data_IF_917703433309
#
_entry.id   IF_917703433309
#
_cell.length_a   1.000
_cell.length_b   1.000
_cell.length_c   1.000
_cell.angle_alpha   90.00
_cell.angle_beta   90.00
_cell.angle_gamma   90.00
#
_symmetry.space_group_name_H-M   'P 1'
#
loop_
_entity.id
_entity.type
_entity.pdbx_description
1 polymer ?
#
# COMPACT_ATOMS: atom_id res chain seq x y z
N UNK A 1 -6.99 -0.37 15.75
CA UNK A 1 -6.04 -1.19 16.59
C UNK A 1 -6.63 -2.38 16.29
N UNK A 2 -6.09 -3.23 15.30
CA UNK A 2 -6.45 -4.55 15.12
C UNK A 2 -5.03 -5.17 15.80
N UNK A 3 -3.85 -5.07 16.67
CA UNK A 3 -3.17 -5.67 17.48
C UNK A 3 -2.15 -4.95 18.24
N UNK A 4 -1.63 -5.99 19.48
CA UNK A 4 -1.74 -4.93 20.73
C UNK A 4 -0.61 -5.45 21.23
N UNK A 5 0.42 -5.14 22.20
CA UNK A 5 1.59 -6.32 22.24
C UNK A 5 1.24 -6.40 23.60
N UNK A 6 1.34 -7.76 24.11
CA UNK A 6 0.96 -7.88 25.69
C UNK A 6 2.10 -7.51 26.53
N UNK A 7 2.20 -8.00 28.04
CA UNK A 7 2.75 -7.49 28.67
C UNK A 7 4.46 -8.71 28.57
N UNK A 8 4.28 -9.57 28.07
CA UNK A 8 5.53 -10.29 27.81
C UNK A 8 6.42 -9.73 26.28
N UNK A 9 5.92 -8.85 26.00
CA UNK A 9 6.66 -8.37 24.55
C UNK A 9 5.69 -9.02 23.36
N UNK A 10 4.92 -9.99 23.38
CA UNK A 10 4.49 -11.16 22.52
C UNK A 10 3.20 -9.85 21.78
N UNK A 11 3.13 -10.05 20.35
CA UNK A 11 1.94 -9.43 19.64
C UNK A 11 0.79 -10.18 19.63
N UNK A 12 -0.71 -9.77 20.03
CA UNK A 12 -1.87 -10.38 19.56
C UNK A 12 -2.55 -9.74 18.61
N UNK A 13 -3.60 -10.80 17.76
CA UNK A 13 -4.47 -10.12 16.96
C UNK A 13 -5.42 -9.92 18.19
N UNK A 14 -6.27 -8.69 17.46
CA UNK A 14 -7.60 -8.69 18.03
C UNK A 14 -8.56 -9.89 18.29
N UNK A 15 -8.76 -10.68 17.38
CA UNK A 15 -9.51 -11.58 16.72
C UNK A 15 -8.81 -13.03 17.70
N UNK A 16 -7.47 -12.95 18.05
CA UNK A 16 -7.24 -13.80 18.82
C UNK A 16 -7.16 -13.67 20.47
N UNK A 17 -7.03 -12.80 20.65
CA UNK A 17 -6.90 -12.57 22.03
C UNK A 17 -7.85 -12.93 23.09
N UNK A 18 -7.34 -13.64 23.79
CA UNK A 18 -8.25 -14.12 25.10
C UNK A 18 -7.47 -13.65 26.36
N UNK A 19 -8.30 -13.11 27.28
CA UNK A 19 -7.92 -12.62 28.61
C UNK A 19 -7.72 -13.48 29.63
N UNK A 20 -8.02 -14.42 29.39
CA UNK A 20 -7.46 -15.74 30.25
C UNK A 20 -6.33 -16.22 29.76
N UNK A 21 -6.02 -15.78 28.78
CA UNK A 21 -4.65 -16.54 28.43
C UNK A 21 -3.75 -15.51 28.33
N UNK A 22 -4.07 -14.83 28.01
CA UNK A 22 -3.11 -13.63 27.27
C UNK A 22 -2.42 -12.62 28.53
N UNK A 23 -3.95 -12.58 29.75
CA UNK A 23 -3.86 -11.60 30.85
C UNK A 23 -4.22 -9.78 30.70
N UNK A 24 -4.72 -8.97 31.32
CA UNK A 24 -5.40 -7.74 31.02
C UNK A 24 -3.94 -6.36 30.96
N UNK A 25 -2.84 -7.36 30.41
CA UNK A 25 -1.81 -5.63 30.12
C UNK A 25 -1.33 -5.64 29.33
N UNK A 26 -2.17 -5.29 28.52
CA UNK A 26 -1.97 -5.17 26.81
C UNK A 26 -1.62 -3.52 26.85
N UNK A 27 -0.51 -3.28 25.66
CA UNK A 27 -0.18 -1.67 25.08
C UNK A 27 -0.63 -1.71 24.08
N UNK A 28 -0.53 -0.29 23.10
CA UNK A 28 -0.03 0.28 21.89
C UNK A 28 1.46 -0.52 21.19
N UNK A 29 1.10 -1.07 20.14
CA UNK A 29 2.07 -1.40 19.39
C UNK A 29 3.19 0.01 18.66
N UNK A 30 2.44 0.63 18.91
CA UNK A 30 3.87 1.71 18.62
C UNK A 30 4.80 2.02 19.90
N UNK A 31 5.85 2.07 19.45
CA UNK A 31 6.78 1.77 20.46
C UNK A 31 7.18 3.42 21.07
N UNK A 32 6.79 4.41 20.80
CA UNK A 32 6.59 5.72 20.93
C UNK A 32 5.31 6.00 22.10
N UNK A 33 4.35 4.95 22.49
CA UNK A 33 3.57 5.40 22.95
C UNK A 33 3.29 4.24 24.34
N UNK A 34 3.31 3.03 23.75
CA UNK A 34 2.86 1.94 24.74
C UNK A 34 1.73 2.61 25.97
N UNK A 35 0.45 2.98 25.36
CA UNK A 35 -0.90 3.61 26.23
C UNK A 35 -0.98 1.93 26.35
N UNK A 36 -1.66 1.47 27.41
CA UNK A 36 -2.72 0.83 27.96
C UNK A 36 -3.58 0.74 27.00
N UNK A 37 -3.96 -0.63 26.89
CA UNK A 37 -5.18 -0.20 25.42
C UNK A 37 -6.59 -1.51 26.68
N UNK A 38 -7.67 -1.69 26.01
CA UNK A 38 -8.61 -2.53 26.34
C UNK A 38 -8.92 -3.10 25.12
N UNK A 39 -9.14 -4.44 25.09
CA UNK A 39 -9.72 -5.53 23.71
C UNK A 39 -11.56 -5.18 23.92
N UNK A 40 -12.08 -4.64 22.89
CA UNK A 40 -13.40 -4.59 22.65
C UNK A 40 -13.67 -5.89 21.86
N UNK A 41 -14.34 -6.91 22.07
CA UNK A 41 -14.99 -7.97 21.72
C UNK A 41 -15.41 -7.82 20.39
N UNK A 42 -15.30 -8.75 19.00
CA UNK A 42 -16.46 -8.90 18.13
C UNK A 42 -17.92 -8.60 18.14
N UNK A 43 -18.70 -8.02 17.53
CA UNK A 43 -20.02 -7.75 17.59
C UNK A 43 -21.10 -8.50 16.42
N UNK A 44 -21.81 -8.60 16.11
CA UNK A 44 -22.64 -8.77 14.68
C UNK A 44 -22.06 -7.88 13.92
N UNK A 45 -21.92 -6.69 14.05
CA UNK A 45 -22.08 -5.30 13.49
C UNK A 45 -20.14 -4.76 12.90
N UNK A 46 -19.16 -5.33 14.14
CA UNK A 46 -17.90 -4.86 14.41
C UNK A 46 -16.75 -5.87 14.38
N UNK A 47 -15.68 -6.15 13.64
CA UNK A 47 -14.69 -7.34 14.21
C UNK A 47 -14.17 -6.46 15.62
N UNK A 48 -13.13 -7.45 16.29
CA UNK A 48 -13.03 -7.15 17.47
C UNK A 48 -11.52 -6.42 17.43
N UNK A 49 -11.37 -5.06 18.25
CA UNK A 49 -10.51 -4.03 17.91
C UNK A 49 -9.88 -3.79 19.34
N UNK A 50 -8.76 -3.26 18.99
CA UNK A 50 -8.15 -2.39 20.47
C UNK A 50 -8.21 -0.86 20.50
N UNK A 51 -8.70 -0.41 21.68
CA UNK A 51 -8.72 1.10 21.94
C UNK A 51 -8.41 1.30 23.05
N UNK A 52 -7.63 2.67 23.62
CA UNK A 52 -7.75 3.41 24.69
C UNK A 52 -8.68 3.75 25.43
N UNK A 53 -8.99 3.74 26.59
CA UNK A 53 -9.70 4.02 27.47
C UNK A 53 -9.77 6.02 27.70
N UNK A 54 -8.96 6.65 27.52
CA UNK A 54 -8.19 7.74 27.35
C UNK A 54 -8.43 8.00 28.84
N UNK A 55 -8.97 8.09 29.94
CA UNK A 55 -8.99 7.90 31.74
C UNK A 55 -7.78 8.86 32.30
N UNK A 56 -6.42 8.04 31.96
CA UNK A 56 -5.66 8.54 32.61
C UNK A 56 -4.48 8.79 31.93
N UNK A 57 -3.56 9.61 32.00
CA UNK A 57 -2.22 10.38 30.76
C UNK A 57 -1.52 8.54 30.48
N UNK A 58 -1.28 7.61 31.08
CA UNK A 58 -1.07 6.09 30.29
C UNK A 58 -1.80 5.56 29.50
N UNK A 59 -3.49 5.91 29.58
CA UNK A 59 -3.98 5.50 29.01
C UNK A 59 -4.46 6.29 27.50
N UNK A 60 -3.32 7.33 27.02
CA UNK A 60 -4.10 8.13 25.80
C UNK A 60 -2.85 7.63 24.95
N UNK A 61 -3.34 8.27 23.66
CA UNK A 61 -1.69 7.69 23.18
C UNK A 61 -1.32 9.36 22.65
N UNK A 62 -0.21 9.49 22.63
CA UNK A 62 0.65 10.65 22.69
C UNK A 62 0.40 11.01 21.03
N UNK A 63 1.12 12.00 20.82
CA UNK A 63 1.43 12.57 19.52
C UNK A 63 1.90 12.42 18.39
N UNK A 64 2.95 11.57 18.79
CA UNK A 64 3.72 10.74 17.99
C UNK A 64 3.30 9.28 17.69
N UNK A 65 2.36 8.77 18.55
CA UNK A 65 1.70 7.73 18.27
C UNK A 65 1.03 7.71 16.74
N UNK A 66 1.22 6.58 16.00
CA UNK A 66 0.62 6.21 14.24
C UNK A 66 -0.74 5.86 14.80
N UNK A 67 -1.39 5.63 15.88
CA UNK A 67 -2.60 5.61 16.09
C UNK A 67 -3.83 7.00 16.54
N UNK A 68 -2.63 8.34 17.11
CA UNK A 68 -3.24 9.58 17.85
C UNK A 68 -4.36 9.86 16.73
N UNK A 69 -3.67 10.27 15.37
CA UNK A 69 -5.09 10.66 14.02
C UNK A 69 -4.26 9.86 13.25
N UNK A 70 -5.49 10.33 12.23
CA UNK A 70 -5.07 9.74 10.62
C UNK A 70 -3.84 9.94 10.39
N UNK A 71 -3.13 9.45 9.40
CA UNK A 71 -1.50 8.92 9.25
C UNK A 71 -2.13 9.69 7.43
N UNK A 72 -1.17 10.85 7.27
CA UNK A 72 -1.15 10.92 5.65
C UNK A 72 -0.92 9.81 4.98
N UNK A 73 -0.87 9.50 3.56
CA UNK A 73 -0.30 8.67 2.95
C UNK A 73 1.31 8.43 2.81
N UNK A 74 2.20 9.26 2.85
CA UNK A 74 3.39 9.16 3.33
C UNK A 74 3.58 8.57 4.74
N UNK A 75 3.52 9.52 5.68
CA UNK A 75 3.14 9.03 7.38
C UNK A 75 2.75 7.73 7.61
N UNK A 76 1.70 7.06 6.18
CA UNK A 76 1.18 5.86 7.04
C UNK A 76 1.98 4.60 5.81
N UNK A 77 2.99 4.89 4.87
CA UNK A 77 3.99 4.41 4.44
C UNK A 77 5.13 3.88 4.98
N UNK A 78 5.70 5.44 5.73
CA UNK A 78 7.06 5.34 6.65
C UNK A 78 6.61 4.40 7.87
N UNK A 79 5.49 4.20 8.66
CA UNK A 79 4.86 3.92 9.69
C UNK A 79 4.72 2.38 9.69
N UNK A 80 4.21 2.18 8.42
CA UNK A 80 3.70 0.69 8.08
C UNK A 80 5.47 0.07 7.81
N UNK A 81 6.36 0.84 7.07
CA UNK A 81 7.65 0.11 7.24
C UNK A 81 8.19 -0.18 8.46
N UNK A 82 8.25 0.89 9.18
CA UNK A 82 8.97 0.78 10.95
C UNK A 82 7.81 -0.28 11.82
N UNK A 83 6.71 -0.66 11.22
CA UNK A 83 5.82 -1.94 11.96
C UNK A 83 6.39 -3.13 11.17
N UNK A 84 6.66 -2.93 10.23
CA UNK A 84 7.13 -4.20 9.44
C UNK A 84 8.83 -4.57 9.85
N UNK A 85 9.50 -4.00 9.84
CA UNK A 85 11.06 -4.13 10.35
C UNK A 85 10.87 -4.27 11.86
N UNK A 86 10.53 -3.88 12.60
CA UNK A 86 10.82 -4.06 14.11
C UNK A 86 9.90 -4.92 14.77
N UNK A 87 8.50 -5.18 14.32
CA UNK A 87 7.65 -5.78 14.71
C UNK A 87 6.96 -6.93 14.41
N UNK A 88 6.96 -7.17 12.97
CA UNK A 88 6.31 -8.19 12.28
C UNK A 88 8.00 -9.36 11.53
N UNK A 89 8.80 -8.48 11.90
CA UNK A 89 9.92 -8.98 10.87
C UNK A 89 11.27 -10.03 11.83
N UNK A 90 10.50 -9.93 13.29
CA UNK A 90 11.22 -10.53 14.55
C UNK A 90 10.38 -11.83 15.43
N UNK A 91 9.38 -11.72 14.79
CA UNK A 91 7.64 -12.57 15.84
C UNK A 91 6.92 -13.20 14.30
N UNK A 92 7.44 -14.47 14.35
CA UNK A 92 6.71 -15.53 13.53
C UNK A 92 5.29 -15.93 13.79
N UNK A 93 4.65 -14.89 14.50
CA UNK A 93 3.20 -15.29 15.35
C UNK A 93 2.21 -14.06 14.52
N UNK A 94 2.36 -13.75 13.55
CA UNK A 94 1.63 -12.91 12.91
C UNK A 94 0.92 -13.55 11.84
N UNK A 95 -0.33 -13.09 12.06
CA UNK A 95 -1.40 -13.33 10.83
C UNK A 95 -1.34 -12.42 9.83
N UNK A 96 -0.28 -12.95 8.64
CA UNK A 96 -0.43 -12.51 7.45
C UNK A 96 -1.75 -12.85 6.30
N UNK A 97 -1.61 -11.51 5.93
CA UNK A 97 -2.93 -11.23 5.15
C UNK A 97 -2.24 -11.01 3.79
N UNK A 98 -2.41 -12.15 2.54
CA UNK A 98 -1.63 -12.26 1.40
C UNK A 98 -3.27 -11.57 0.39
N UNK A 99 -2.49 -10.47 -0.62
CA UNK A 99 -3.54 -9.44 -1.39
C UNK A 99 -2.45 -9.87 -2.48
N UNK A 100 -3.50 -10.32 -3.76
CA UNK A 100 -3.21 -10.58 -5.26
C UNK A 100 -2.91 -9.60 -6.20
N UNK A 101 -2.03 -9.41 -6.63
CA UNK A 101 -1.76 -8.14 -7.67
C UNK A 101 -1.88 -8.55 -8.79
N UNK A 102 -2.73 -7.93 -9.89
CA UNK A 102 -3.39 -7.80 -11.05
C UNK A 102 -4.10 -6.53 -11.87
N UNK A 103 -2.28 -5.91 -12.38
CA UNK A 103 -2.58 -4.59 -13.04
C UNK A 103 -2.53 -4.92 -14.72
N UNK A 104 -3.16 -6.54 -14.81
CA UNK A 104 -3.28 -6.17 -17.11
C UNK A 104 -4.24 -5.79 -17.02
N UNK A 105 -5.45 -5.09 -16.52
CA UNK A 105 -6.26 -4.47 -17.09
C UNK A 105 -5.93 -2.48 -17.33
N UNK A 106 -4.81 -2.18 -17.27
CA UNK A 106 -4.58 -0.90 -17.07
C UNK A 106 -3.78 -0.42 -17.83
N UNK A 107 -3.00 -2.05 -18.68
CA UNK A 107 -1.96 -1.50 -19.73
C UNK A 107 -3.28 -1.51 -21.21
N UNK A 108 -2.89 -0.46 -21.71
CA UNK A 108 -3.41 -0.45 -23.29
C UNK A 108 -2.80 -1.31 -24.20
N UNK A 109 -2.05 -2.38 -24.07
CA UNK A 109 -1.76 -3.27 -24.87
C UNK A 109 -1.93 -5.32 -24.16
N UNK A 110 -2.65 -4.57 -23.37
CA UNK A 110 -3.29 -6.35 -23.11
C UNK A 110 -4.59 -6.34 -23.40
N UNK A 111 -4.51 -7.79 -24.22
CA UNK A 111 -5.86 -8.54 -24.72
C UNK A 111 -6.24 -9.38 -24.09
N UNK A 112 -7.22 -9.23 -23.47
CA UNK A 112 -7.67 -10.54 -22.51
C UNK A 112 -8.04 -11.56 -23.16
N UNK A 113 -7.09 -12.50 -22.40
CA UNK A 113 -7.40 -13.90 -22.63
C UNK A 113 -8.98 -14.65 -22.59
N UNK A 114 -9.88 -14.89 -23.95
CA UNK A 114 -10.94 -15.24 -23.72
C UNK A 114 -10.96 -16.55 -22.57
N UNK A 115 -11.76 -16.52 -21.74
CA UNK A 115 -11.86 -17.95 -20.77
C UNK A 115 -12.70 -18.75 -21.73
N UNK A 116 -12.12 -19.93 -22.07
CA UNK A 116 -13.51 -20.84 -22.28
C UNK A 116 -14.18 -21.10 -21.46
N UNK A 117 -15.56 -20.59 -21.22
CA UNK A 117 -16.28 -20.86 -20.24
C UNK A 117 -16.21 -22.14 -20.57
N UNK A 118 -16.23 -23.10 -19.75
CA UNK A 118 -16.72 -24.22 -19.57
C UNK A 118 -18.00 -24.27 -19.27
N UNK A 119 -18.78 -24.39 -20.37
CA UNK A 119 -20.12 -25.13 -20.26
C UNK A 119 -20.57 -25.92 -19.39
N UNK A 120 -20.63 -25.80 -18.07
CA UNK A 120 -21.44 -26.75 -16.79
C UNK A 120 -22.89 -25.92 -16.76
N UNK A 121 -23.26 -26.90 -17.36
CA UNK A 121 -24.81 -27.02 -17.32
C UNK A 121 -25.18 -27.79 -16.41
N UNK A 122 -26.72 -27.29 -15.59
CA UNK A 122 -27.61 -27.67 -14.78
C UNK A 122 -26.89 -27.63 -13.05
N UNK A 123 -27.47 -26.11 -12.76
CA UNK A 123 -28.64 -26.20 -11.56
C UNK A 123 -29.05 -25.40 -11.17
N UNK A 124 -30.06 -24.99 -12.30
CA UNK A 124 -31.46 -23.89 -11.15
C UNK A 124 -31.64 -24.44 -9.81
N UNK A 125 -31.42 -24.05 -8.42
CA UNK A 125 -31.79 -24.40 -7.51
C UNK A 125 -31.46 -22.70 -6.46
N UNK A 126 -32.17 -22.54 -5.80
CA UNK A 126 -32.50 -21.02 -4.56
C UNK A 126 -31.29 -20.01 -4.97
N UNK A 127 -31.96 -18.83 -5.68
CA UNK A 127 -32.09 -17.87 -5.09
C UNK A 127 -32.16 -17.83 -3.51
N UNK A 128 -31.29 -17.39 -2.99
CA UNK A 128 -31.66 -17.10 -1.79
C UNK A 128 -30.79 -15.81 -1.91
N UNK A 129 -31.70 -14.38 -1.81
CA UNK A 129 -30.75 -13.20 -1.58
C UNK A 129 -30.14 -13.12 -0.21
N UNK A 130 -29.27 -13.81 -0.17
CA UNK A 130 -28.52 -13.27 0.72
C UNK A 130 -27.66 -11.52 0.25
N UNK A 131 -28.52 -10.94 0.86
CA UNK A 131 -27.98 -9.59 0.95
C UNK A 131 -26.79 -8.91 2.15
N UNK A 132 -25.55 -9.76 1.43
CA UNK A 132 -24.30 -9.44 1.93
C UNK A 132 -24.16 -8.38 2.70
N UNK A 133 -24.16 -7.56 3.59
CA UNK A 133 -23.77 -6.24 4.30
C UNK A 133 -22.28 -6.75 4.24
N UNK A 134 -21.56 -5.50 3.10
CA UNK A 134 -20.33 -5.90 3.33
C UNK A 134 -19.96 -5.18 4.19
N UNK A 135 -19.41 -5.37 5.21
CA UNK A 135 -18.56 -4.87 6.10
C UNK A 135 -17.19 -4.23 5.88
N UNK A 136 -17.10 -2.94 5.21
CA UNK A 136 -16.46 -2.20 4.48
C UNK A 136 -14.80 -2.45 5.15
N UNK A 137 -14.52 -3.38 6.58
CA UNK A 137 -12.90 -3.11 7.22
C UNK A 137 -12.24 -4.15 6.97
N UNK A 138 -12.65 -5.61 5.55
CA UNK A 138 -11.99 -6.58 5.38
C UNK A 138 -11.24 -6.26 3.94
N UNK A 139 -9.64 -6.35 4.60
CA UNK A 139 -8.39 -6.20 3.51
C UNK A 139 -9.06 -6.60 2.23
N UNK A 140 -8.81 -6.13 1.01
CA UNK A 140 -8.81 -6.63 -0.54
C UNK A 140 -8.32 -8.13 -0.60
N UNK A 141 -8.82 -9.26 -1.16
CA UNK A 141 -8.24 -10.30 -1.64
C UNK A 141 -7.54 -9.70 -3.18
N UNK A 142 -7.23 -9.05 -3.68
CA UNK A 142 -6.87 -8.58 -4.62
C UNK A 142 -6.88 -6.64 -5.16
N UNK A 143 -5.77 -6.23 -5.59
CA UNK A 143 -5.67 -5.35 -6.25
C UNK A 143 -5.54 -5.15 -7.73
N UNK A 144 -6.61 -4.47 -8.04
CA UNK A 144 -6.27 -4.40 -9.76
C UNK A 144 -6.25 -2.65 -10.05
N UNK A 145 -5.64 -2.05 -9.51
CA UNK A 145 -5.54 -0.73 -10.02
C UNK A 145 -4.41 0.22 -8.42
N UNK A 146 -3.97 1.28 -8.91
CA UNK A 146 -3.48 2.62 -8.14
C UNK A 146 -4.23 3.02 -6.86
N UNK A 147 -5.60 3.29 -7.32
CA UNK A 147 -6.69 4.00 -6.84
C UNK A 147 -7.02 2.62 -5.72
N UNK A 148 -7.14 1.55 -5.54
CA UNK A 148 -7.22 0.86 -4.51
C UNK A 148 -5.71 0.63 -3.54
N UNK A 149 -4.40 0.79 -4.32
CA UNK A 149 -3.38 0.68 -3.10
C UNK A 149 -3.89 2.41 -2.33
N UNK A 150 -3.67 3.16 -3.07
CA UNK A 150 -3.83 4.76 -2.38
C UNK A 150 -5.37 4.94 -1.18
N UNK A 151 -6.37 3.77 -1.48
CA UNK A 151 -7.01 3.59 -0.65
C UNK A 151 -7.16 2.91 0.19
N UNK A 152 -6.01 1.73 -0.08
CA UNK A 152 -5.83 0.95 1.59
C UNK A 152 -4.87 1.81 2.09
N UNK A 153 -3.72 2.31 1.67
CA UNK A 153 -3.41 3.32 2.95
C UNK A 153 -3.95 4.49 3.58
N UNK A 154 -5.18 5.01 2.99
CA UNK A 154 -5.89 6.13 3.18
C UNK A 154 -6.88 5.14 4.28
N UNK A 155 -7.38 4.74 3.96
CA UNK A 155 -8.89 3.48 4.64
C UNK A 155 -8.08 2.98 5.94
N UNK A 156 -6.93 2.04 6.21
CA UNK A 156 -6.66 1.12 7.27
C UNK A 156 -5.26 1.77 8.03
N UNK A 157 -5.34 1.30 9.11
CA UNK A 157 -4.23 1.59 9.78
C UNK A 157 -3.09 0.77 9.80
N UNK A 158 -2.22 1.14 10.31
CA UNK A 158 -0.44 0.80 9.60
C UNK A 158 -0.07 -0.50 10.20
N UNK A 159 -0.86 -0.88 11.77
CA UNK A 159 -0.84 -2.00 11.81
C UNK A 159 -1.31 -3.19 10.87
N UNK A 160 -2.69 -2.88 10.33
CA UNK A 160 -3.08 -3.96 9.55
C UNK A 160 -2.24 -4.14 8.26
N UNK A 161 -2.01 -2.64 7.59
CA UNK A 161 -0.99 -2.85 6.54
C UNK A 161 0.29 -3.47 6.53
N UNK A 162 0.97 -3.43 7.41
CA UNK A 162 2.15 -4.41 8.09
C UNK A 162 2.32 -5.73 7.90
N UNK A 163 0.90 -6.67 7.98
CA UNK A 163 0.89 -7.92 7.78
C UNK A 163 0.50 -8.07 6.33
N UNK A 164 0.00 -7.11 5.61
CA UNK A 164 -0.37 -7.20 3.67
C UNK A 164 0.82 -7.89 3.10
N UNK A 165 1.09 -9.16 2.57
CA UNK A 165 1.79 -9.60 1.64
C UNK A 165 1.21 -9.39 -0.17
N UNK A 166 2.15 -8.80 -0.51
CA UNK A 166 1.59 -8.45 -2.01
C UNK A 166 2.29 -9.73 -2.85
N UNK A 167 1.45 -10.46 -3.79
CA UNK A 167 1.71 -11.37 -4.15
C UNK A 167 1.95 -11.41 -5.44
N UNK A 168 2.45 -11.35 -6.07
CA UNK A 168 3.05 -10.79 -7.93
C UNK A 168 3.89 -12.30 -8.02
N UNK A 169 3.09 -12.77 -8.99
CA UNK A 169 3.74 -13.90 -10.04
C UNK A 169 3.85 -15.01 -9.46
N UNK A 170 3.52 -15.35 -8.26
CA UNK A 170 3.79 -16.44 -7.23
C UNK A 170 4.85 -16.00 -5.92
N UNK A 171 5.75 -14.81 -5.82
CA UNK A 171 6.26 -14.32 -5.25
C UNK A 171 5.61 -13.10 -4.02
N UNK A 172 5.73 -13.81 -3.33
CA UNK A 172 4.93 -12.74 -1.75
C UNK A 172 6.03 -11.91 -1.38
N UNK A 173 5.28 -10.57 -1.15
CA UNK A 173 6.50 -9.44 -0.92
C UNK A 173 5.92 -8.27 0.12
N UNK A 174 6.20 -7.91 1.15
CA UNK A 174 5.74 -7.13 1.75
C UNK A 174 5.17 -5.94 1.10
N UNK A 175 3.82 -5.79 1.62
CA UNK A 175 3.51 -4.01 1.21
C UNK A 175 4.17 -3.00 1.02
N UNK A 176 5.06 -3.16 2.24
CA UNK A 176 6.01 -1.85 2.71
C UNK A 176 7.02 -1.58 1.55
N UNK A 177 7.31 -2.62 1.06
CA UNK A 177 8.78 -3.21 0.17
C UNK A 177 8.38 -2.59 -1.21
N UNK A 178 7.45 -2.80 -1.41
CA UNK A 178 6.77 -2.48 -2.51
C UNK A 178 6.03 -0.86 -3.27
N UNK A 179 5.81 -0.07 -1.91
CA UNK A 179 4.95 1.14 -2.51
C UNK A 179 6.28 2.12 -1.82
N UNK A 180 7.09 2.33 -2.20
CA UNK A 180 8.10 3.37 -2.21
C UNK A 180 8.47 4.74 -2.69
N UNK A 181 9.03 5.64 -1.90
CA UNK A 181 9.53 7.02 -2.51
C UNK A 181 10.15 6.65 -4.19
N UNK A 182 10.39 8.10 -4.79
CA UNK A 182 11.34 8.15 -6.28
C UNK A 182 13.02 8.24 -5.51
N UNK A 183 13.27 8.35 -4.60
CA UNK A 183 14.64 8.56 -4.13
C UNK A 183 14.95 6.74 -3.06
N UNK A 184 13.80 6.37 -2.66
CA UNK A 184 14.04 5.12 -2.34
C UNK A 184 14.62 3.43 -3.80
N UNK A 185 13.35 4.39 -4.52
CA UNK A 185 13.26 3.42 -5.46
C UNK A 185 14.98 3.59 -6.64
N UNK A 186 15.20 4.83 -7.01
CA UNK A 186 16.69 5.18 -7.64
C UNK A 186 17.53 4.37 -6.84
N UNK A 187 18.20 4.25 -5.97
CA UNK A 187 18.99 3.50 -5.15
C UNK A 187 18.62 1.97 -5.33
N UNK A 188 17.71 1.31 -4.69
CA UNK A 188 17.73 0.22 -5.07
C UNK A 188 17.59 -0.44 -6.48
N UNK A 189 17.08 0.52 -7.95
CA UNK A 189 17.22 0.62 -9.09
C UNK A 189 18.81 0.23 -9.30
N UNK A 190 19.72 1.11 -8.87
CA UNK A 190 21.33 1.19 -9.55
C UNK A 190 21.77 0.96 -8.60
N UNK A 191 21.16 -0.36 -7.02
CA UNK A 191 21.75 -0.88 -6.16
C UNK A 191 21.97 -2.54 -6.58
N UNK A 192 21.11 -2.65 -7.79
CA UNK A 192 20.88 -4.34 -8.37
C UNK A 192 20.29 -4.63 -7.71
N UNK A 193 19.53 -4.18 -6.25
CA UNK A 193 18.07 -4.98 -5.56
C UNK A 193 17.13 -5.29 -6.22
N UNK A 194 17.02 -4.20 -7.24
CA UNK A 194 15.82 -5.01 -7.93
C UNK A 194 15.71 -6.12 -8.82
N UNK A 195 14.59 -7.17 -7.75
CA UNK A 195 14.44 -8.50 -7.96
C UNK A 195 13.72 -8.66 -9.57
N UNK A 196 14.32 -9.23 -11.25
CA UNK A 196 13.56 -8.91 -12.14
C UNK A 196 12.11 -9.68 -11.95
N UNK A 197 10.88 -9.02 -12.22
CA UNK A 197 10.12 -9.28 -11.95
C UNK A 197 8.95 -8.55 -10.71
N UNK A 198 10.18 -7.17 -9.93
CA UNK A 198 9.46 -7.01 -8.59
C UNK A 198 8.39 -5.57 -9.35
N UNK A 199 7.15 -5.93 -9.10
CA UNK A 199 6.06 -4.19 -9.58
C UNK A 199 6.18 -3.16 -8.49
N UNK A 200 7.09 -2.55 -8.63
CA UNK A 200 7.40 -1.12 -7.85
C UNK A 200 5.86 0.07 -8.07
N UNK A 201 5.59 0.45 -6.46
CA UNK A 201 4.50 1.47 -7.04
C UNK A 201 5.49 2.54 -5.97
N UNK A 202 5.53 3.75 -7.06
CA UNK A 202 6.68 5.06 -7.17
C UNK A 202 5.74 6.31 -6.68
N UNK A 203 5.90 6.75 -5.24
CA UNK A 203 5.33 8.33 -5.25
C UNK A 203 6.35 9.71 -4.94
N UNK A 204 5.51 10.58 -5.11
CA UNK A 204 6.00 11.63 -5.43
C UNK A 204 5.49 12.99 -5.85
N UNK A 205 6.18 13.65 -5.32
CA UNK A 205 5.11 15.02 -6.11
C UNK A 205 5.71 15.63 -7.27
N UNK A 206 5.12 15.48 -8.24
CA UNK A 206 5.30 16.44 -9.83
C UNK A 206 5.56 18.01 -9.57
N UNK A 207 7.17 18.02 -10.23
CA UNK A 207 7.70 19.67 -10.39
C UNK A 207 7.45 20.20 -11.73
N UNK A 208 7.86 19.23 -12.74
CA UNK A 208 7.64 20.03 -13.97
C UNK A 208 7.24 19.11 -15.33
N UNK A 209 6.58 19.55 -16.25
CA UNK A 209 6.32 18.05 -17.64
C UNK A 209 6.88 19.12 -18.72
N UNK A 210 7.45 18.15 -19.37
CA UNK A 210 8.41 18.59 -20.89
C UNK A 210 7.58 17.40 -21.87
N UNK A 211 7.07 18.62 -22.69
CA UNK A 211 6.20 17.51 -23.86
C UNK A 211 7.03 17.68 -24.89
N UNK A 212 7.55 16.91 -25.80
CA UNK A 212 8.27 16.85 -27.12
C UNK A 212 7.63 16.21 -27.69
N UNK A 213 7.89 15.93 -29.17
CA UNK A 213 7.34 15.08 -30.55
C UNK A 213 7.29 13.61 -30.43
N UNK A 214 8.18 13.15 -29.82
CA UNK A 214 8.37 11.73 -29.15
C UNK A 214 8.06 11.14 -27.51
N UNK A 215 8.02 11.81 -27.09
CA UNK A 215 8.22 11.88 -25.41
C UNK A 215 7.78 12.56 -24.73
N UNK A 216 6.90 12.52 -23.87
CA UNK A 216 6.68 13.71 -22.93
C UNK A 216 7.41 13.24 -21.46
N UNK A 217 8.01 13.93 -20.64
CA UNK A 217 8.66 13.87 -19.29
C UNK A 217 8.09 14.53 -18.19
N UNK A 218 7.37 13.78 -16.97
CA UNK A 218 6.87 14.12 -16.19
C UNK A 218 7.61 14.18 -15.29
N UNK A 219 8.66 15.04 -14.62
CA UNK A 219 9.28 15.30 -13.47
C UNK A 219 9.02 15.13 -12.06
N UNK A 220 9.88 14.45 -11.28
CA UNK A 220 9.53 14.75 -9.94
C UNK A 220 10.39 15.61 -9.16
N UNK A 221 9.56 16.84 -8.17
CA UNK A 221 11.03 17.18 -7.50
C UNK A 221 11.57 16.50 -6.73
N UNK A 222 13.21 17.01 -7.04
CA UNK A 222 14.13 16.28 -6.44
C UNK A 222 14.29 15.93 -4.93
N UNK A 223 14.41 15.18 -4.16
CA UNK A 223 14.62 13.99 -3.21
C UNK A 223 15.82 13.64 -3.05
N UNK A 224 16.60 14.20 -2.22
CA UNK A 224 18.27 13.55 -1.91
C UNK A 224 19.16 13.94 -2.90
N UNK A 225 18.61 14.92 -4.59
CA UNK A 225 19.54 15.40 -4.94
C UNK A 225 19.08 14.30 -6.22
N UNK A 226 18.56 13.10 -5.91
CA UNK A 226 17.66 11.97 -6.83
C UNK A 226 16.78 12.69 -7.74
N UNK A 227 17.51 12.51 -9.52
CA UNK A 227 16.25 13.00 -10.23
C UNK A 227 15.39 11.53 -10.64
N UNK A 228 14.38 11.82 -10.68
CA UNK A 228 13.34 10.52 -11.14
C UNK A 228 12.35 11.38 -12.18
N UNK A 229 11.59 10.49 -12.75
CA UNK A 229 10.82 10.91 -14.08
C UNK A 229 9.81 9.95 -14.47
N UNK A 230 8.59 9.90 -14.88
CA UNK A 230 7.96 9.39 -15.67
C UNK A 230 7.62 9.74 -17.12
N UNK A 231 7.77 8.74 -17.63
CA UNK A 231 8.38 8.83 -19.13
C UNK A 231 7.19 8.43 -19.82
N UNK A 232 6.46 8.94 -21.09
CA UNK A 232 5.39 8.48 -22.04
C UNK A 232 6.02 8.69 -23.32
N UNK A 233 6.20 7.58 -24.20
CA UNK A 233 6.29 7.53 -25.59
C UNK A 233 4.99 7.75 -26.31
N UNK A 234 5.59 8.55 -27.52
CA UNK A 234 4.48 9.14 -28.67
C UNK A 234 3.26 8.03 -29.21
N UNK A 235 3.51 6.74 -28.86
CA UNK A 235 2.73 5.64 -29.61
C UNK A 235 1.43 5.74 -28.57
N UNK A 236 1.99 6.01 -27.12
CA UNK A 236 1.24 6.18 -26.17
C UNK A 236 -0.02 7.22 -25.21
N UNK A 237 0.54 8.46 -26.20
CA UNK A 237 -0.26 9.86 -26.45
C UNK A 237 -1.29 9.99 -25.98
N UNK A 238 -2.13 9.13 -27.20
CA UNK A 238 -3.42 9.18 -27.12
C UNK A 238 -4.03 8.61 -26.08
N UNK A 239 -3.68 7.39 -24.94
CA UNK A 239 -4.16 7.24 -23.75
C UNK A 239 -3.44 7.94 -22.59
N UNK A 240 -2.86 9.16 -22.93
CA UNK A 240 -2.84 10.00 -21.91
C UNK A 240 -2.75 11.68 -21.90
N UNK A 241 -4.00 11.62 -21.36
CA UNK A 241 -4.61 12.73 -21.70
C UNK A 241 -4.83 14.08 -20.41
N UNK A 242 -4.21 13.76 -19.39
CA UNK A 242 -3.96 14.72 -18.20
C UNK A 242 -2.97 16.16 -18.87
N UNK A 243 -3.47 17.12 -18.64
CA UNK A 243 -2.90 18.77 -18.75
C UNK A 243 -2.18 18.84 -17.33
N UNK A 244 -0.85 19.68 -17.90
CA UNK A 244 -0.01 20.53 -17.06
C UNK A 244 -0.44 20.55 -15.45
N UNK A 245 -1.78 21.54 -15.86
CA UNK A 245 -2.46 21.80 -14.66
C UNK A 245 -2.93 20.82 -13.16
N UNK A 246 -3.53 19.95 -14.39
CA UNK A 246 -3.43 18.74 -13.55
C UNK A 246 -2.71 17.80 -12.62
N UNK A 247 -0.96 18.11 -13.40
CA UNK A 247 -0.31 16.82 -12.44
C UNK A 247 0.64 17.66 -11.90
N UNK A 248 0.70 19.01 -12.29
CA UNK A 248 2.16 19.96 -11.45
C UNK A 248 1.68 20.35 -9.99
N UNK A 249 2.81 20.27 -9.47
CA UNK A 249 2.44 19.91 -7.74
C UNK A 249 1.40 19.10 -7.55
N UNK A 250 1.41 17.82 -7.84
CA UNK A 250 0.30 17.16 -7.34
C UNK A 250 1.53 15.81 -7.11
N UNK A 251 1.26 15.39 -5.72
CA UNK A 251 1.45 14.27 -5.17
C UNK A 251 0.96 12.88 -5.75
N UNK A 252 1.58 11.94 -6.49
CA UNK A 252 0.59 11.24 -7.14
C UNK A 252 1.35 9.70 -6.86
N UNK A 253 1.16 8.41 -7.18
CA UNK A 253 1.26 7.10 -7.38
C UNK A 253 1.64 6.48 -8.45
N UNK A 254 2.69 6.06 -9.09
CA UNK A 254 3.20 5.99 -10.35
C UNK A 254 3.12 4.22 -10.29
N UNK A 255 2.73 3.49 -11.43
CA UNK A 255 3.30 2.25 -11.83
C UNK A 255 4.03 2.06 -13.04
N UNK A 256 4.83 1.41 -13.11
CA UNK A 256 5.55 1.13 -14.96
C UNK A 256 6.48 0.24 -14.65
N UNK A 257 7.81 0.37 -15.97
CA UNK A 257 8.77 -0.61 -16.22
C UNK A 257 9.61 0.67 -15.68
N UNK A 258 10.69 0.49 -14.23
CA UNK A 258 11.78 0.92 -14.36
C UNK A 258 12.81 0.92 -15.36
N UNK A 259 13.52 1.71 -15.40
CA UNK A 259 14.83 2.04 -16.27
C UNK A 259 16.07 2.89 -15.71
N UNK A 260 16.92 2.57 -15.42
CA UNK A 260 18.29 3.44 -15.25
C UNK A 260 18.88 4.42 -16.72
N UNK A 261 18.72 5.21 -16.17
CA UNK A 261 19.43 6.38 -17.45
C UNK A 261 20.42 7.46 -17.12
N UNK A 262 21.29 7.86 -17.82
CA UNK A 262 22.35 8.51 -17.47
C UNK A 262 22.42 9.97 -18.12
N UNK A 263 21.73 10.88 -17.76
CA UNK A 263 21.97 12.36 -18.22
C UNK A 263 23.13 13.26 -17.59
N UNK A 264 23.80 13.85 -18.73
CA UNK A 264 24.91 14.88 -17.93
C UNK A 264 25.64 14.20 -17.29
N UNK A 265 26.10 12.97 -17.15
CA UNK A 265 27.30 12.06 -15.84
C UNK A 265 26.31 12.26 -14.86
N UNK A 266 25.22 12.50 -14.40
CA UNK A 266 24.04 12.25 -13.35
C UNK A 266 23.56 11.02 -13.58
N UNK A 267 23.78 10.18 -12.50
CA UNK A 267 22.50 9.50 -12.71
C UNK A 267 20.86 9.56 -12.72
N UNK A 268 20.14 9.25 -13.46
CA UNK A 268 18.76 9.53 -13.36
C UNK A 268 17.66 8.03 -13.42
N UNK A 269 16.83 8.11 -12.68
CA UNK A 269 15.52 6.88 -13.11
C UNK A 269 14.40 7.39 -13.52
N UNK A 270 14.06 6.86 -14.32
CA UNK A 270 12.84 7.09 -14.99
C UNK A 270 11.97 5.44 -15.47
N UNK A 271 10.65 5.96 -15.13
CA UNK A 271 9.46 4.84 -15.13
C UNK A 271 8.98 4.98 -16.37
N UNK A 272 8.58 4.30 -17.22
CA UNK A 272 8.16 3.87 -18.57
C UNK A 272 6.67 3.44 -18.29
N UNK A 273 5.39 5.16 -18.41
CA UNK A 273 4.05 4.48 -18.31
C UNK A 273 3.75 5.11 -19.76
N UNK A 274 2.32 3.92 -19.84
CA UNK A 274 1.48 4.03 -20.53
C UNK A 274 -0.02 4.88 -20.88
N UNK A 275 -0.36 5.27 -19.83
CA UNK A 275 -2.05 5.47 -20.09
C UNK A 275 -2.37 6.33 -18.73
N UNK A 276 -2.97 7.23 -18.64
CA UNK A 276 -3.51 8.10 -16.64
C UNK A 276 -3.51 6.91 -15.99
N UNK A 277 -3.89 5.91 -16.38
CA UNK A 277 -4.12 4.43 -15.51
C UNK A 277 -3.10 4.04 -14.82
N UNK A 278 -1.78 4.25 -15.24
CA UNK A 278 -0.66 4.39 -14.77
C UNK A 278 -0.27 5.21 -13.34
N UNK A 279 -0.84 6.36 -13.10
CA UNK A 279 -0.70 7.38 -12.14
C UNK A 279 -2.20 7.42 -11.67
N UNK A 280 -1.84 7.72 -10.15
CA UNK A 280 -3.19 8.08 -9.21
C UNK A 280 -2.43 8.91 -8.14
N UNK A 281 -3.68 10.12 -8.23
CA UNK A 281 -3.60 11.17 -7.11
C UNK A 281 -3.33 10.91 -6.15
N UNK A 282 -2.72 11.34 -4.75
CA UNK A 282 -2.85 11.35 -3.47
C UNK A 282 -3.33 12.41 -3.08
N UNK A 283 -4.28 12.03 -2.15
CA UNK A 283 -5.17 12.94 -1.28
C UNK A 283 -4.61 13.42 0.06
#
# INVERSE_FOLDING_TARGET
>A
MKTAILFNGKIVSADEYNPAIHGSRIYCIDKNCRATLIHVPRTETASAYFKTTGKSPDSRHNEKCSFFRPLTFEESVKKVQEFHEEIFGQQNSVIETVVRLNLNAIDPDYVPKAREQKEESNRETSRKEDIKIKNERTTPQSISSLKSIVKLFTSYEPDVLATILINVKGTKTPLSKIVVSHDIVHDLLWGDEIKNNSSYFVYGTIDKVLRREKVWYINFKPVNNVLFSLVVFNDYFKYFTYSDEQLIGKTVLAWGTLRRNMYQGKNTSEMVIKSNKYIEFIK
#
